data_IF_166835629496
#
_entry.id   IF_166835629496
#
_cell.length_a   1.000
_cell.length_b   1.000
_cell.length_c   1.000
_cell.angle_alpha   90.00
_cell.angle_beta   90.00
_cell.angle_gamma   90.00
#
_symmetry.space_group_name_H-M   'P 1'
#
loop_
_entity.id
_entity.type
_entity.pdbx_description
1 polymer ?
#
# COMPACT_ATOMS: atom_id res chain seq x y z
N UNK A 1 -0.62 -24.79 -16.23
CA UNK A 1 -1.11 -24.21 -14.32
C UNK A 1 -2.48 -24.43 -14.39
N UNK A 2 -2.34 -24.56 -13.37
CA UNK A 2 -4.05 -24.52 -12.84
C UNK A 2 -4.76 -23.47 -12.50
N UNK A 3 -5.42 -22.67 -13.19
CA UNK A 3 -6.41 -20.99 -13.23
C UNK A 3 -7.62 -21.31 -12.37
N UNK A 4 -7.75 -22.34 -12.09
CA UNK A 4 -9.12 -22.55 -11.90
C UNK A 4 -9.58 -22.49 -10.40
N UNK A 5 -8.29 -21.86 -9.46
CA UNK A 5 -8.59 -21.25 -8.39
C UNK A 5 -8.35 -19.91 -8.28
N UNK A 6 -8.20 -19.41 -9.40
CA UNK A 6 -8.68 -18.19 -9.38
C UNK A 6 -9.89 -18.21 -9.67
N UNK A 7 -10.52 -16.96 -9.48
CA UNK A 7 -12.13 -16.70 -9.36
C UNK A 7 -12.16 -16.20 -11.17
N UNK A 8 -12.00 -15.99 -11.79
CA UNK A 8 -11.50 -15.05 -13.28
C UNK A 8 -12.77 -15.64 -14.20
N UNK A 9 -13.32 -14.22 -13.99
CA UNK A 9 -14.29 -14.11 -15.44
C UNK A 9 -13.49 -14.56 -17.13
N UNK A 10 -15.00 -15.04 -17.40
CA UNK A 10 -14.22 -15.65 -19.15
C UNK A 10 -13.41 -14.76 -20.04
N UNK A 11 -14.26 -13.18 -19.95
CA UNK A 11 -13.22 -12.26 -20.25
C UNK A 11 -12.17 -12.03 -19.97
N UNK A 12 -12.12 -11.96 -18.60
CA UNK A 12 -10.12 -11.45 -17.81
C UNK A 12 -9.21 -13.18 -18.18
N UNK A 13 -10.07 -13.97 -18.61
CA UNK A 13 -9.25 -15.33 -18.71
C UNK A 13 -8.50 -15.29 -20.12
N UNK A 14 -9.32 -15.09 -20.92
CA UNK A 14 -9.27 -14.76 -22.46
C UNK A 14 -8.06 -13.29 -22.87
N UNK A 15 -8.21 -12.50 -22.24
CA UNK A 15 -7.50 -11.34 -22.12
C UNK A 15 -5.98 -11.65 -21.46
N UNK A 16 -5.93 -12.37 -20.33
CA UNK A 16 -4.59 -12.68 -19.60
C UNK A 16 -3.50 -14.16 -20.89
N UNK A 17 -4.76 -14.43 -21.36
CA UNK A 17 -4.17 -15.75 -22.34
C UNK A 17 -3.52 -15.13 -23.49
N UNK A 18 -4.47 -13.85 -24.45
CA UNK A 18 -4.37 -13.02 -25.40
C UNK A 18 -2.10 -12.18 -24.69
N UNK A 19 -2.25 -12.13 -23.61
CA UNK A 19 -1.14 -11.22 -23.10
C UNK A 19 -0.10 -12.17 -23.05
N UNK A 20 -0.46 -13.75 -22.37
CA UNK A 20 0.87 -14.42 -22.60
C UNK A 20 1.31 -14.96 -24.16
N UNK A 21 0.44 -14.84 -24.65
CA UNK A 21 0.60 -15.21 -26.26
C UNK A 21 1.53 -14.27 -26.98
N UNK A 22 1.53 -13.06 -26.64
CA UNK A 22 2.00 -11.56 -27.19
C UNK A 22 3.63 -11.60 -26.52
N UNK A 23 3.29 -12.05 -25.33
CA UNK A 23 4.91 -11.63 -24.40
C UNK A 23 5.46 -12.92 -24.52
N UNK A 24 4.95 -14.31 -24.56
CA UNK A 24 5.76 -15.79 -24.45
C UNK A 24 7.25 -15.50 -25.42
N UNK A 25 6.58 -15.13 -26.89
CA UNK A 25 7.94 -15.03 -27.63
C UNK A 25 9.16 -14.34 -26.87
N UNK A 26 8.85 -13.19 -26.55
CA UNK A 26 10.31 -12.24 -26.22
C UNK A 26 10.86 -13.34 -25.07
N UNK A 27 11.67 -13.67 -25.07
CA UNK A 27 12.75 -14.24 -24.39
C UNK A 27 13.14 -12.80 -23.06
N UNK A 28 13.07 -11.62 -23.10
CA UNK A 28 13.38 -10.57 -22.16
C UNK A 28 12.53 -10.59 -21.08
N UNK A 29 11.08 -11.38 -21.70
CA UNK A 29 10.05 -11.46 -20.31
C UNK A 29 10.44 -13.14 -19.37
N UNK A 30 10.26 -12.94 -18.17
CA UNK A 30 10.86 -13.79 -18.00
C UNK A 30 9.69 -14.56 -16.65
N UNK A 31 8.82 -13.71 -16.08
CA UNK A 31 7.20 -14.48 -15.94
C UNK A 31 6.07 -12.91 -15.84
N UNK A 32 4.98 -13.64 -16.06
CA UNK A 32 4.05 -12.75 -15.65
C UNK A 32 3.30 -13.22 -14.60
N UNK A 33 2.89 -11.99 -13.70
CA UNK A 33 2.19 -12.62 -12.62
C UNK A 33 0.74 -11.73 -12.37
N UNK A 34 -0.18 -12.32 -11.94
CA UNK A 34 -1.61 -11.07 -12.32
C UNK A 34 -1.66 -10.71 -10.54
N UNK A 35 -2.28 -9.76 -10.32
CA UNK A 35 -2.38 -9.03 -9.31
C UNK A 35 -3.27 -8.46 -8.69
N UNK A 36 -3.66 -7.51 -8.37
CA UNK A 36 -4.82 -5.96 -8.31
C UNK A 36 -6.01 -7.22 -8.02
N UNK A 37 -7.19 -6.59 -7.95
CA UNK A 37 -8.44 -6.89 -8.01
C UNK A 37 -9.13 -8.44 -8.19
N UNK A 38 -8.52 -8.49 -9.65
CA UNK A 38 -8.89 -10.17 -10.00
C UNK A 38 -8.20 -11.00 -8.99
N UNK A 39 -6.70 -11.08 -8.57
CA UNK A 39 -6.08 -11.78 -7.68
C UNK A 39 -6.62 -11.97 -6.24
N UNK A 40 -7.00 -10.97 -5.89
CA UNK A 40 -7.82 -10.44 -4.53
C UNK A 40 -9.16 -10.90 -4.49
N UNK A 41 -9.58 -11.76 -5.60
CA UNK A 41 -11.13 -12.34 -5.70
C UNK A 41 -12.11 -11.07 -5.53
N UNK A 42 -11.84 -9.77 -5.62
CA UNK A 42 -12.57 -8.49 -5.38
C UNK A 42 -13.02 -7.79 -7.05
N UNK A 43 -12.80 -8.70 -7.85
CA UNK A 43 -12.82 -7.74 -9.50
C UNK A 43 -14.31 -7.84 -9.42
N UNK A 44 -14.71 -6.96 -10.64
CA UNK A 44 -15.65 -6.40 -11.31
C UNK A 44 -15.81 -6.93 -12.43
N UNK A 45 -16.80 -7.35 -13.40
CA UNK A 45 -16.74 -7.37 -14.80
C UNK A 45 -16.37 -6.33 -15.48
N UNK A 46 -15.93 -4.86 -15.03
CA UNK A 46 -15.50 -3.87 -15.32
C UNK A 46 -14.08 -3.73 -15.22
N UNK A 47 -13.74 -4.63 -14.34
CA UNK A 47 -12.50 -4.24 -13.82
C UNK A 47 -10.96 -4.50 -14.67
N UNK A 48 -10.22 -3.55 -14.39
CA UNK A 48 -8.59 -3.63 -15.14
C UNK A 48 -7.66 -5.01 -14.80
N UNK A 49 -7.04 -5.20 -15.42
CA UNK A 49 -6.31 -6.68 -15.33
C UNK A 49 -4.48 -6.18 -14.85
N UNK A 50 -4.69 -5.93 -13.27
CA UNK A 50 -3.17 -5.78 -13.28
C UNK A 50 -2.20 -6.67 -13.24
N UNK A 51 -0.77 -6.78 -13.58
CA UNK A 51 0.23 -7.32 -14.23
C UNK A 51 1.37 -7.01 -13.19
N UNK A 52 2.31 -8.22 -12.49
CA UNK A 52 3.81 -7.43 -12.70
C UNK A 52 4.51 -8.62 -13.70
N UNK A 53 5.15 -7.90 -14.89
CA UNK A 53 5.93 -8.20 -16.01
C UNK A 53 7.35 -8.61 -15.17
N UNK A 54 8.05 -9.30 -14.67
CA UNK A 54 8.99 -9.97 -14.26
C UNK A 54 10.22 -10.12 -16.19
N UNK A 55 10.97 -9.27 -15.83
CA UNK A 55 11.73 -9.06 -17.58
C UNK A 55 13.16 -9.58 -16.73
N UNK A 56 14.13 -9.66 -17.79
CA UNK A 56 15.60 -9.54 -17.65
C UNK A 56 16.47 -8.81 -16.77
N UNK A 57 17.67 -8.76 -15.99
CA UNK A 57 17.70 -7.69 -15.92
C UNK A 57 18.60 -6.63 -16.66
N UNK A 58 19.02 -6.90 -17.74
CA UNK A 58 19.31 -6.32 -18.95
C UNK A 58 18.63 -5.24 -19.53
N UNK A 59 16.85 -5.60 -19.54
CA UNK A 59 15.64 -4.94 -19.91
C UNK A 59 15.27 -3.97 -18.88
N UNK A 60 15.35 -4.44 -17.95
CA UNK A 60 15.34 -3.58 -16.79
C UNK A 60 15.57 -2.59 -16.26
N UNK A 61 16.95 -2.58 -16.67
CA UNK A 61 17.97 -1.66 -16.40
C UNK A 61 17.79 -0.98 -17.27
N UNK A 62 17.76 -1.31 -18.77
CA UNK A 62 17.03 -0.28 -19.93
C UNK A 62 15.71 0.13 -19.78
N UNK A 63 14.71 -0.47 -19.84
CA UNK A 63 13.63 0.56 -19.39
C UNK A 63 13.90 1.69 -17.95
N UNK A 64 14.43 1.11 -17.07
CA UNK A 64 14.65 2.26 -16.08
C UNK A 64 15.37 3.88 -16.64
N UNK A 65 16.30 3.60 -17.46
CA UNK A 65 17.00 4.27 -17.83
C UNK A 65 15.89 5.37 -18.66
N UNK A 66 15.19 4.39 -19.42
CA UNK A 66 14.28 5.30 -20.11
C UNK A 66 13.18 5.43 -19.90
N UNK A 67 12.78 5.42 -18.47
CA UNK A 67 11.45 6.09 -17.58
C UNK A 67 10.10 5.12 -18.31
N UNK A 68 10.69 3.88 -18.53
CA UNK A 68 9.24 2.67 -19.41
C UNK A 68 9.25 1.97 -18.32
N UNK A 69 8.74 2.23 -16.77
CA UNK A 69 8.51 0.94 -15.68
C UNK A 69 7.49 0.49 -16.11
N UNK A 70 6.56 0.85 -16.89
CA UNK A 70 4.54 1.09 -16.93
C UNK A 70 4.64 0.19 -18.36
N UNK A 71 3.18 -1.28 -18.01
CA UNK A 71 3.21 -1.46 -19.36
C UNK A 71 1.41 -0.99 -19.47
N UNK A 72 0.94 -0.66 -20.42
CA UNK A 72 -0.37 -0.79 -20.48
C UNK A 72 -1.04 -1.26 -21.81
N UNK A 73 -1.58 -1.57 -22.09
CA UNK A 73 -2.69 -2.38 -23.36
C UNK A 73 -4.03 -2.78 -22.95
N UNK A 74 -4.41 -2.29 -24.93
CA UNK A 74 -5.98 -2.03 -24.75
C UNK A 74 -6.20 -3.40 -25.47
N UNK A 75 -5.50 -3.66 -26.07
CA UNK A 75 -5.24 -4.44 -27.51
C UNK A 75 -5.98 -6.13 -27.24
N UNK A 76 -5.09 -6.11 -26.00
CA UNK A 76 -4.77 -7.48 -25.82
C UNK A 76 -6.33 -8.49 -24.90
N UNK A 77 -7.03 -6.91 -24.63
CA UNK A 77 -8.47 -7.29 -23.61
C UNK A 77 -9.63 -7.66 -24.59
N UNK A 78 -10.43 -8.43 -24.10
CA UNK A 78 -11.93 -8.70 -24.91
C UNK A 78 -12.94 -8.47 -24.80
N UNK A 79 -13.08 -7.02 -23.65
CA UNK A 79 -14.40 -6.46 -23.56
C UNK A 79 -14.15 -5.13 -23.30
N UNK A 80 -15.40 -4.37 -23.76
CA UNK A 80 -15.23 -2.76 -23.71
C UNK A 80 -14.46 -2.29 -22.31
N UNK A 81 -13.61 -1.33 -22.50
CA UNK A 81 -12.76 -0.30 -21.72
C UNK A 81 -11.76 -1.06 -20.81
N UNK A 82 -12.23 -2.18 -21.28
CA UNK A 82 -10.66 -3.04 -20.70
C UNK A 82 -8.95 -2.82 -20.66
N UNK A 83 -8.18 -2.61 -20.06
CA UNK A 83 -6.78 -2.66 -20.46
C UNK A 83 -6.09 -3.71 -19.12
N UNK A 84 -4.79 -3.75 -19.50
CA UNK A 84 -3.76 -4.49 -18.84
C UNK A 84 -2.98 -3.24 -17.75
N UNK A 85 -3.18 -2.90 -16.78
CA UNK A 85 -1.70 -2.50 -15.75
C UNK A 85 -0.70 -3.10 -15.68
N UNK A 86 0.42 -3.13 -16.24
CA UNK A 86 1.30 -3.98 -15.61
C UNK A 86 2.60 -2.67 -15.32
N UNK A 87 3.43 -3.70 -13.96
CA UNK A 87 4.86 -2.99 -13.61
C UNK A 87 5.36 -3.92 -14.34
N UNK A 88 6.29 -3.20 -15.26
CA UNK A 88 8.02 -3.54 -15.07
C UNK A 88 8.75 -4.39 -13.81
N UNK A 89 9.37 -5.11 -13.54
CA UNK A 89 10.54 -5.44 -12.43
C UNK A 89 11.08 -6.58 -13.21
N UNK A 90 12.30 -6.56 -12.38
CA UNK A 90 12.95 -7.42 -12.78
C UNK A 90 13.04 -9.30 -11.53
N UNK A 91 13.92 -9.93 -11.32
CA UNK A 91 13.69 -10.87 -10.46
C UNK A 91 14.44 -10.34 -8.79
N UNK A 92 15.18 -9.64 -9.06
CA UNK A 92 15.68 -8.88 -7.43
C UNK A 92 14.87 -7.91 -7.09
N UNK A 93 13.89 -7.89 -7.66
CA UNK A 93 12.97 -6.55 -6.81
C UNK A 93 11.79 -7.35 -5.96
N UNK A 94 11.73 -8.91 -6.74
CA UNK A 94 10.60 -9.71 -5.75
C UNK A 94 11.37 -10.39 -4.30
N UNK A 95 12.75 -10.52 -4.61
CA UNK A 95 13.79 -10.90 -3.72
C UNK A 95 13.53 -9.54 -2.32
N UNK A 96 14.11 -8.41 -2.66
CA UNK A 96 13.65 -7.28 -2.40
C UNK A 96 12.32 -7.02 -1.46
N UNK A 97 11.06 -7.56 -2.07
CA UNK A 97 9.95 -6.91 -1.69
C UNK A 97 9.59 -8.18 -0.67
N UNK A 98 10.17 -9.57 -0.59
CA UNK A 98 10.33 -10.24 0.57
C UNK A 98 10.88 -9.44 1.76
N UNK A 99 12.31 -9.14 1.52
CA UNK A 99 13.26 -8.52 2.67
C UNK A 99 12.55 -7.57 3.01
N UNK A 100 12.37 -6.52 2.23
CA UNK A 100 12.30 -5.27 2.65
C UNK A 100 11.27 -4.51 1.89
N UNK A 101 10.14 -4.86 1.45
CA UNK A 101 8.86 -3.89 0.63
C UNK A 101 8.19 -3.41 2.00
N UNK A 102 7.91 -2.37 1.32
CA UNK A 102 7.33 -1.78 1.79
C UNK A 102 6.02 -2.56 2.25
N UNK A 103 4.84 -1.98 2.78
CA UNK A 103 3.53 -2.86 3.04
C UNK A 103 2.85 -2.29 2.16
N UNK A 104 2.84 -1.16 0.86
CA UNK A 104 1.96 -1.48 -0.30
C UNK A 104 2.03 -2.45 -0.99
N UNK A 105 3.85 -2.36 -0.72
CA UNK A 105 4.49 -3.55 -2.21
C UNK A 105 3.59 -4.73 -1.82
N UNK A 106 3.97 -5.41 -0.51
CA UNK A 106 3.72 -6.36 -0.27
C UNK A 106 2.09 -6.69 -0.07
N UNK A 107 1.25 -6.03 -0.10
CA UNK A 107 0.15 -6.00 -0.01
C UNK A 107 -0.61 -6.45 -1.55
N UNK A 108 -0.03 -5.83 -2.47
CA UNK A 108 -0.24 -5.99 -4.06
C UNK A 108 0.14 -7.39 -4.64
N UNK A 109 0.87 -8.08 -3.69
CA UNK A 109 1.08 -9.43 -4.08
C UNK A 109 -0.15 -10.45 -2.82
N UNK A 110 -0.76 -9.73 -2.00
CA UNK A 110 -1.74 -10.19 -1.54
C UNK A 110 -2.71 -11.12 -3.19
N UNK A 111 -2.86 -12.51 -3.01
CA UNK A 111 -3.40 -13.37 -3.74
C UNK A 111 -2.85 -13.53 -4.83
N UNK A 112 -2.00 -12.57 -5.27
CA UNK A 112 -0.82 -13.13 -6.74
C UNK A 112 -0.42 -14.42 -7.18
N UNK A 113 -0.61 -14.72 -8.46
CA UNK A 113 0.06 -16.00 -8.72
C UNK A 113 0.95 -15.56 -10.49
N UNK A 114 1.79 -16.26 -10.56
CA UNK A 114 1.90 -16.52 -11.71
C UNK A 114 1.57 -17.06 -12.39
N UNK A 115 1.15 -16.32 -13.94
CA UNK A 115 0.03 -17.19 -14.95
C UNK A 115 0.66 -17.96 -15.99
N UNK A 116 2.33 -17.13 -15.97
CA UNK A 116 3.29 -17.76 -17.27
C UNK A 116 4.47 -17.42 -16.28
N UNK A 117 5.66 -18.63 -16.45
CA UNK A 117 7.08 -18.21 -15.62
C UNK A 117 8.29 -19.14 -16.37
N UNK A 118 9.04 -18.84 -16.71
CA UNK A 118 10.74 -19.03 -17.03
C UNK A 118 11.27 -19.41 -15.55
N UNK A 119 10.72 -19.37 -14.37
CA UNK A 119 11.59 -19.16 -13.45
C UNK A 119 11.16 -20.15 -12.37
N UNK A 120 11.82 -20.78 -12.30
CA UNK A 120 11.74 -22.05 -10.99
C UNK A 120 11.31 -21.50 -9.56
N UNK A 121 10.49 -22.35 -8.71
CA UNK A 121 9.41 -21.59 -7.81
C UNK A 121 9.29 -20.29 -7.71
N UNK A 122 8.91 -19.60 -8.26
CA UNK A 122 8.74 -18.08 -8.20
C UNK A 122 7.04 -17.97 -7.39
N UNK A 123 6.10 -19.20 -7.66
CA UNK A 123 5.21 -19.47 -6.58
C UNK A 123 5.43 -19.32 -5.23
N UNK A 124 6.49 -20.13 -4.88
CA UNK A 124 6.49 -19.91 -3.66
C UNK A 124 7.09 -18.83 -2.83
N UNK A 125 7.87 -17.98 -3.88
CA UNK A 125 8.37 -16.47 -3.24
C UNK A 125 6.85 -15.60 -3.27
N UNK A 126 5.97 -16.09 -4.68
CA UNK A 126 4.84 -14.90 -4.46
C UNK A 126 4.04 -15.17 -3.27
N UNK A 127 3.73 -16.56 -2.74
CA UNK A 127 3.21 -16.41 -1.53
C UNK A 127 3.31 -15.89 -0.23
N UNK A 128 4.97 -15.66 -0.12
CA UNK A 128 5.64 -15.11 1.02
C UNK A 128 5.88 -13.91 1.12
N UNK A 129 5.53 -12.97 0.25
CA UNK A 129 6.09 -11.74 -0.08
C UNK A 129 4.41 -10.61 1.15
N UNK A 130 3.24 -11.48 0.86
CA UNK A 130 2.16 -10.59 1.36
C UNK A 130 1.94 -10.90 2.80
N UNK A 131 3.07 -12.02 3.64
CA UNK A 131 2.71 -12.02 5.10
C UNK A 131 3.04 -10.20 5.57
N UNK A 132 2.60 -10.60 6.81
CA UNK A 132 2.93 -9.33 7.67
C UNK A 132 4.09 -9.25 8.41
N UNK A 133 5.24 -8.20 7.98
CA UNK A 133 6.40 -7.90 8.51
C UNK A 133 6.31 -7.82 10.17
N UNK A 134 6.65 -8.71 11.24
CA UNK A 134 6.75 -8.73 12.28
C UNK A 134 8.13 -8.03 13.28
N UNK A 135 9.18 -8.31 12.58
CA UNK A 135 9.71 -7.24 12.97
C UNK A 135 10.23 -5.97 13.36
N UNK A 136 9.21 -5.40 12.27
CA UNK A 136 8.70 -3.74 12.40
C UNK A 136 8.07 -3.29 13.66
N UNK A 137 6.87 -4.05 13.79
CA UNK A 137 5.59 -4.22 14.08
C UNK A 137 5.44 -3.29 15.28
N UNK A 138 5.90 -3.43 16.78
CA UNK A 138 6.34 -2.79 17.82
C UNK A 138 6.51 -1.45 17.67
N UNK A 139 7.83 -1.00 16.70
CA UNK A 139 8.34 0.05 16.42
C UNK A 139 7.39 1.12 15.51
N UNK A 140 7.00 0.35 14.69
CA UNK A 140 5.72 0.95 14.17
C UNK A 140 4.54 1.58 14.54
N UNK A 141 4.23 0.56 15.66
CA UNK A 141 3.18 1.10 16.47
C UNK A 141 3.31 2.38 17.21
N UNK A 142 4.63 2.29 17.98
CA UNK A 142 5.06 3.78 18.72
C UNK A 142 5.22 5.15 17.42
N UNK A 143 5.87 4.86 16.36
CA UNK A 143 6.40 5.82 15.28
C UNK A 143 4.94 6.28 14.52
N UNK A 144 3.44 5.11 14.61
CA UNK A 144 2.41 5.93 14.19
C UNK A 144 1.65 6.70 14.86
N UNK A 145 1.28 6.12 16.48
CA UNK A 145 1.25 6.81 17.12
C UNK A 145 2.02 7.91 17.52
N UNK A 146 3.34 8.31 17.51
CA UNK A 146 3.30 9.36 17.64
C UNK A 146 3.18 10.51 16.63
N UNK A 147 2.81 10.17 15.30
CA UNK A 147 2.41 10.56 14.50
C UNK A 147 0.98 11.02 14.62
N UNK A 148 0.09 10.52 15.48
CA UNK A 148 -1.43 11.24 15.63
C UNK A 148 -1.67 11.80 16.92
N UNK A 149 -0.60 12.03 17.85
CA UNK A 149 -0.07 12.79 19.19
C UNK A 149 0.27 14.13 18.27
N UNK A 150 1.29 14.05 17.50
CA UNK A 150 1.86 15.22 17.29
C UNK A 150 0.91 16.05 15.82
N UNK A 151 0.45 15.46 14.84
CA UNK A 151 -0.52 15.62 14.01
C UNK A 151 -1.44 16.38 14.48
N UNK A 152 -1.92 15.85 15.68
CA UNK A 152 -3.18 16.26 16.38
C UNK A 152 -3.34 16.95 17.06
N UNK A 153 -2.19 16.83 18.43
CA UNK A 153 -2.42 17.87 19.44
C UNK A 153 -1.71 19.09 19.16
N UNK A 154 -0.87 18.82 18.17
CA UNK A 154 0.36 20.14 18.58
C UNK A 154 -0.46 20.85 16.58
N UNK A 155 0.02 20.16 15.57
CA UNK A 155 0.05 20.78 14.41
C UNK A 155 -1.30 21.47 13.57
N UNK A 156 -2.53 20.16 13.88
CA UNK A 156 -3.81 21.01 13.75
C UNK A 156 -4.22 21.83 15.08
N UNK A 157 -3.94 21.96 16.29
CA UNK A 157 -4.36 23.02 17.06
C UNK A 157 -3.69 24.52 16.62
N UNK A 158 -2.77 24.53 16.11
CA UNK A 158 -1.65 25.34 15.29
C UNK A 158 -2.39 25.88 14.25
N UNK A 159 -2.50 25.09 13.25
CA UNK A 159 -3.48 25.32 12.00
C UNK A 159 -5.04 25.65 12.17
N UNK A 160 -5.42 25.10 13.17
CA UNK A 160 -6.75 25.64 13.81
C UNK A 160 -6.69 27.75 14.28
N UNK A 161 -5.75 28.25 15.26
CA UNK A 161 -5.38 28.60 15.92
C UNK A 161 -5.01 30.17 14.46
N UNK A 162 -4.53 29.81 13.66
CA UNK A 162 -3.52 30.51 12.60
C UNK A 162 -4.77 30.42 11.30
N UNK A 163 -5.95 30.35 11.37
CA UNK A 163 -6.59 30.04 10.24
C UNK A 163 -5.77 29.36 9.12
N UNK A 164 -4.59 28.90 9.54
CA UNK A 164 -4.25 27.55 8.20
C UNK A 164 -4.71 26.78 7.49
N UNK A 165 -5.05 26.99 6.48
CA UNK A 165 -6.01 25.75 5.69
C UNK A 165 -4.87 24.61 5.16
N UNK A 166 -3.71 25.01 4.58
CA UNK A 166 -2.84 23.89 4.17
C UNK A 166 -2.31 23.08 5.61
N UNK A 167 -1.84 24.04 6.11
CA UNK A 167 -1.66 23.04 7.68
C UNK A 167 -2.39 22.24 8.36
N UNK A 168 -4.14 22.64 7.94
CA UNK A 168 -4.71 21.57 8.75
C UNK A 168 -5.13 20.48 7.65
N UNK A 169 -5.25 20.83 6.26
CA UNK A 169 -5.33 19.90 5.47
C UNK A 169 -4.53 18.57 5.67
N UNK A 170 -3.27 18.90 5.30
CA UNK A 170 -1.94 18.17 6.04
C UNK A 170 -2.01 17.36 7.48
N UNK A 171 -2.41 17.96 8.07
CA UNK A 171 -2.90 17.52 9.53
C UNK A 171 -3.66 16.52 9.83
N UNK A 172 -4.42 17.20 9.19
CA UNK A 172 -5.87 15.78 9.17
C UNK A 172 -5.26 14.27 8.31
N UNK A 173 -5.36 14.73 7.09
CA UNK A 173 -4.69 13.93 6.15
C UNK A 173 -3.57 13.40 7.31
N UNK A 174 -2.54 13.21 7.36
CA UNK A 174 -1.69 12.70 8.14
C UNK A 174 -2.24 11.97 9.90
N UNK A 175 -3.44 12.45 10.68
CA UNK A 175 -3.49 11.85 11.65
C UNK A 175 -4.66 11.14 11.60
N UNK A 176 -5.37 10.54 10.31
CA UNK A 176 -6.52 9.88 9.94
C UNK A 176 -5.43 8.90 9.17
N UNK A 177 -4.66 8.86 8.58
CA UNK A 177 -3.94 7.83 8.01
C UNK A 177 -3.03 6.94 9.20
N UNK A 178 -2.19 7.89 10.06
CA UNK A 178 -1.19 7.65 11.16
C UNK A 178 -2.37 6.76 12.40
N UNK A 179 -3.37 7.12 12.24
CA UNK A 179 -4.32 6.21 12.86
C UNK A 179 -4.89 5.30 12.59
N UNK A 180 -5.16 5.19 11.18
CA UNK A 180 -5.37 3.89 10.56
C UNK A 180 -4.43 3.18 10.38
N UNK A 181 -3.40 3.45 9.97
CA UNK A 181 -1.81 2.38 9.84
C UNK A 181 -1.84 1.95 11.27
N UNK A 182 -1.96 2.60 12.22
CA UNK A 182 -2.00 1.59 13.93
C UNK A 182 -2.94 1.06 13.46
N UNK A 183 -3.79 1.09 13.82
CA UNK A 183 -4.97 -0.34 13.99
C UNK A 183 -4.96 -1.17 12.68
N UNK A 184 -4.20 -1.03 11.50
CA UNK A 184 -4.03 -1.96 10.44
C UNK A 184 -2.50 -2.80 11.07
N UNK A 185 -1.85 -2.11 11.70
CA UNK A 185 -0.32 -2.96 12.42
C UNK A 185 -0.74 -3.56 13.38
N UNK A 186 -1.75 -3.25 14.44
CA UNK A 186 -2.76 -3.70 15.65
C UNK A 186 -2.85 -5.37 15.08
N UNK A 187 -3.91 -5.09 13.85
CA UNK A 187 -4.31 -6.20 13.08
C UNK A 187 -3.30 -7.32 12.37
N UNK A 188 -2.21 -6.78 12.15
CA UNK A 188 -1.34 -7.41 11.07
C UNK A 188 -1.92 -7.44 9.98
N UNK A 189 -2.70 -6.40 9.32
CA UNK A 189 -2.96 -6.49 8.13
C UNK A 189 -2.22 -5.04 7.38
N UNK A 190 -1.56 -5.36 5.99
CA UNK A 190 -0.91 -4.69 5.47
C UNK A 190 -1.57 -3.81 5.22
N UNK A 191 -1.02 -2.47 4.86
CA UNK A 191 -1.65 -0.80 4.32
C UNK A 191 -1.76 -1.08 2.99
N UNK A 192 -2.46 -1.22 2.12
CA UNK A 192 -2.69 -1.63 0.62
C UNK A 192 -2.36 -0.47 0.07
N UNK A 193 -3.09 1.14 0.21
CA UNK A 193 -2.74 1.88 -0.62
C UNK A 193 -3.77 3.27 -0.09
N UNK A 194 -3.62 4.61 -0.48
CA UNK A 194 -4.74 5.25 -0.17
C UNK A 194 -5.79 4.88 -0.54
N UNK A 195 -6.08 4.46 -1.97
CA UNK A 195 -7.51 4.45 -2.55
C UNK A 195 -8.09 3.15 -1.55
N UNK A 196 -7.51 2.48 -1.30
CA UNK A 196 -7.98 1.30 -0.71
C UNK A 196 -8.29 0.99 1.02
N UNK A 197 -7.61 2.34 1.53
CA UNK A 197 -7.06 2.26 2.77
C UNK A 197 -8.28 2.45 4.06
N UNK A 198 -9.86 3.21 3.50
CA UNK A 198 -10.15 3.12 4.63
C UNK A 198 -11.17 2.28 4.54
N UNK A 199 -11.54 1.14 3.52
CA UNK A 199 -12.21 -0.02 3.62
C UNK A 199 -11.41 -1.06 4.16
N UNK A 200 -9.72 -0.99 4.23
CA UNK A 200 -9.07 -2.04 4.67
C UNK A 200 -9.28 -1.90 6.84
N UNK A 201 -8.83 -0.49 6.87
CA UNK A 201 -9.52 0.16 8.71
C UNK A 201 -10.85 -0.41 8.66
N UNK A 202 -11.58 -0.40 7.94
CA UNK A 202 -13.00 -0.51 8.37
C UNK A 202 -13.57 -2.42 8.60
N UNK A 203 -12.58 -2.62 7.85
CA UNK A 203 -12.57 -4.41 8.08
C UNK A 203 -11.46 -4.79 9.27
N UNK A 204 -10.94 -4.11 9.31
CA UNK A 204 -10.06 -4.58 10.71
C UNK A 204 -11.17 -5.45 12.23
N UNK A 205 -10.58 -6.61 12.45
CA UNK A 205 -11.07 -7.00 13.65
C UNK A 205 -11.32 -5.69 15.29
N UNK A 206 -10.12 -5.56 15.00
CA UNK A 206 -9.85 -4.85 16.06
C UNK A 206 -9.97 -3.48 16.55
N UNK A 207 -11.10 -2.49 16.93
CA UNK A 207 -10.39 -1.32 16.52
C UNK A 207 -11.76 -0.53 17.45
N UNK A 208 -11.55 1.07 17.80
CA UNK A 208 -12.54 1.41 18.65
C UNK A 208 -13.52 1.58 18.17
N UNK A 209 -14.87 1.56 18.34
CA UNK A 209 -16.02 1.19 18.08
C UNK A 209 -16.27 2.64 17.09
N UNK A 210 -16.36 3.63 17.70
CA UNK A 210 -16.63 5.40 17.27
C UNK A 210 -15.68 5.55 15.87
N UNK A 211 -14.46 4.71 15.75
CA UNK A 211 -13.64 4.94 14.76
C UNK A 211 -13.83 5.65 13.22
N UNK A 212 -14.62 4.69 12.88
CA UNK A 212 -15.03 5.20 11.49
C UNK A 212 -16.10 6.34 11.54
N UNK A 213 -16.97 6.35 12.36
CA UNK A 213 -17.60 7.77 12.55
C UNK A 213 -16.75 8.99 12.82
N UNK A 214 -16.16 8.91 13.80
CA UNK A 214 -15.30 10.31 13.75
C UNK A 214 -14.33 10.60 13.16
N UNK A 215 -13.72 9.42 11.86
CA UNK A 215 -12.73 9.85 10.86
C UNK A 215 -13.55 10.26 9.76
N UNK A 216 -14.84 10.45 9.60
CA UNK A 216 -15.60 11.32 8.67
C UNK A 216 -16.02 12.46 8.98
N UNK A 217 -16.78 12.36 10.72
CA UNK A 217 -16.78 13.70 11.10
C UNK A 217 -15.74 14.96 11.18
N UNK A 218 -14.20 14.66 11.55
CA UNK A 218 -13.45 14.98 11.38
C UNK A 218 -12.90 15.75 10.38
N UNK A 219 -12.97 14.95 9.09
CA UNK A 219 -12.57 15.32 7.88
C UNK A 219 -13.59 16.14 7.13
N UNK A 220 -14.55 15.98 7.43
CA UNK A 220 -16.17 16.88 6.94
C UNK A 220 -15.81 18.15 8.24
N UNK A 221 -15.96 18.07 8.78
CA UNK A 221 -15.77 19.56 9.61
C UNK A 221 -15.13 19.74 10.89
N UNK A 222 -13.35 19.71 10.52
CA UNK A 222 -12.83 19.96 11.59
C UNK A 222 -12.63 20.54 12.85
N UNK A 223 -12.62 20.60 14.26
CA UNK A 223 -12.76 21.38 15.37
C UNK A 223 -11.30 20.82 16.21
N UNK A 224 -11.24 21.75 16.71
CA UNK A 224 -9.89 21.52 17.99
C UNK A 224 -10.57 20.05 18.83
N UNK A 225 -11.92 20.21 19.22
CA UNK A 225 -12.63 19.40 20.48
C UNK A 225 -12.63 17.84 19.49
N UNK A 226 -12.80 17.93 18.54
CA UNK A 226 -13.37 16.90 17.72
C UNK A 226 -11.50 16.36 17.19
N UNK A 227 -10.77 16.85 17.26
CA UNK A 227 -9.26 16.57 16.92
C UNK A 227 -8.70 15.82 17.96
N UNK A 228 -9.11 16.35 19.46
CA UNK A 228 -8.72 16.44 20.91
C UNK A 228 -9.03 14.76 21.08
N UNK A 229 -10.41 14.45 20.89
CA UNK A 229 -11.72 13.49 20.96
C UNK A 229 -11.32 12.21 20.09
N UNK A 230 -10.84 12.57 18.99
CA UNK A 230 -10.40 11.66 18.25
C UNK A 230 -8.64 10.78 18.74
N UNK A 231 -8.05 11.60 18.92
CA UNK A 231 -6.81 11.61 19.53
C UNK A 231 -6.50 10.63 20.67
N UNK A 232 -7.11 11.10 21.68
CA UNK A 232 -8.27 10.32 22.69
C UNK A 232 -8.65 8.97 22.76
N UNK A 233 -9.40 9.33 21.77
CA UNK A 233 -10.24 7.55 21.31
C UNK A 233 -9.45 6.80 20.77
N UNK A 234 -8.38 7.11 20.17
CA UNK A 234 -6.91 6.13 19.60
C UNK A 234 -5.99 6.01 20.82
N UNK A 235 -5.73 6.91 21.88
CA UNK A 235 -4.93 5.96 22.93
C UNK A 235 -5.72 5.46 24.22
N UNK A 236 -6.79 5.44 24.12
CA UNK A 236 -7.99 4.81 25.37
C UNK A 236 -7.99 3.94 24.37
N UNK A 237 -7.63 3.29 23.29
CA UNK A 237 -7.95 1.42 22.90
C UNK A 237 -6.70 0.52 22.94
N UNK A 238 -5.47 1.35 23.34
CA UNK A 238 -4.52 0.54 23.55
C UNK A 238 -3.80 1.45 24.80
N UNK A 239 -2.43 0.42 24.94
CA UNK A 239 -1.63 1.10 25.69
C UNK A 239 -0.31 1.13 24.51
N UNK A 240 0.25 2.60 23.84
CA UNK A 240 1.12 2.44 23.23
C UNK A 240 2.51 2.39 23.48
N UNK A 241 2.93 2.49 25.13
CA UNK A 241 3.94 2.05 25.25
C UNK A 241 4.54 3.25 25.18
N UNK A 242 4.51 4.95 24.99
CA UNK A 242 5.18 6.04 24.29
C UNK A 242 4.14 7.03 25.15
N UNK A 243 5.30 7.59 25.92
CA UNK A 243 4.83 9.06 26.67
C UNK A 243 4.71 10.12 25.34
N UNK A 244 4.38 11.48 25.64
CA UNK A 244 4.25 13.05 24.69
C UNK A 244 5.32 12.85 24.21
N UNK A 245 6.74 12.73 25.54
CA UNK A 245 7.72 12.96 25.04
C UNK A 245 8.66 12.68 24.24
N UNK A 246 8.38 11.44 24.30
CA UNK A 246 8.88 10.46 23.83
C UNK A 246 8.44 10.41 22.32
N UNK A 247 7.19 10.74 22.10
CA UNK A 247 6.23 11.35 20.79
C UNK A 247 6.76 11.72 20.04
N UNK A 248 7.39 13.05 20.94
CA UNK A 248 8.28 14.36 20.03
C UNK A 248 9.35 13.67 19.74
N UNK A 249 10.20 12.92 20.33
CA UNK A 249 11.52 12.31 19.89
C UNK A 249 11.23 11.28 18.81
N UNK A 250 10.33 10.59 18.69
CA UNK A 250 10.35 9.87 17.64
C UNK A 250 9.93 11.04 16.50
N UNK A 251 9.08 11.81 16.86
CA UNK A 251 8.65 12.46 15.49
C UNK A 251 9.42 13.14 14.59
N UNK A 252 10.52 13.67 15.50
CA UNK A 252 12.18 13.82 15.10
C UNK A 252 12.73 13.09 14.10
N UNK A 253 12.54 12.56 14.54
CA UNK A 253 13.44 11.02 14.11
C UNK A 253 13.35 10.55 12.77
N UNK A 254 11.74 10.53 12.31
CA UNK A 254 10.99 10.07 11.74
C UNK A 254 10.62 10.74 10.59
N UNK A 255 10.51 12.27 10.99
CA UNK A 255 10.29 13.15 9.89
C UNK A 255 11.38 14.30 9.55
N UNK A 256 11.94 14.80 10.84
CA UNK A 256 12.99 15.80 10.24
C UNK A 256 14.57 14.77 10.43
N UNK A 257 14.94 13.80 10.72
CA UNK A 257 16.01 13.37 10.58
C UNK A 257 16.24 11.87 9.47
N UNK A 258 15.31 11.73 8.96
CA UNK A 258 14.97 10.67 8.42
C UNK A 258 16.11 10.63 6.95
N UNK A 259 16.42 11.70 6.62
CA UNK A 259 17.56 11.57 5.59
C UNK A 259 19.20 11.40 5.78
N UNK A 260 19.17 11.22 7.32
CA UNK A 260 20.32 10.25 7.61
C UNK A 260 20.36 9.45 7.52
N UNK A 261 19.95 8.40 6.99
CA UNK A 261 19.80 7.24 7.00
C UNK A 261 19.26 6.53 5.54
N UNK A 262 18.57 7.68 4.97
CA UNK A 262 18.20 7.24 3.51
C UNK A 262 18.14 8.49 2.96
N UNK A 263 18.30 8.97 1.59
CA UNK A 263 17.78 9.87 0.77
C UNK A 263 16.19 10.74 1.10
N UNK A 264 16.54 11.59 0.98
CA UNK A 264 15.41 12.41 1.51
C UNK A 264 14.42 12.21 0.77
N UNK A 265 12.86 12.11 0.68
CA UNK A 265 11.75 12.19 0.28
C UNK A 265 11.90 13.65 -0.93
N UNK A 266 10.76 13.60 -1.97
CA UNK A 266 10.50 13.77 -2.58
C UNK A 266 10.33 15.45 -2.14
N UNK A 267 9.62 15.38 -1.40
CA UNK A 267 8.33 16.28 -0.14
C UNK A 267 9.76 17.43 0.04
N UNK A 268 10.96 16.48 0.55
CA UNK A 268 11.68 17.22 1.59
C UNK A 268 13.21 17.79 0.22
N UNK A 269 12.93 17.60 -0.67
CA UNK A 269 14.09 17.21 -2.05
C UNK A 269 14.06 19.14 -2.57
#
# INVERSE_FOLDING_TARGET
MNLDSLKLREHHRESVANLIRLLEQDESFRAIILSGSIAQGVARDDSDIDVYLVVTDEEFQKRKRDHSLCYYDKDVCTYPEGYIDGKIINYAFLESALERGSEPTRASFIGSRAVFSRIPGIDSLLQQIPVYPEVNREQNLKDFYAQVLLYGKYFAARALDQNNPYLLSQSLSNVVLFAGRLILAYNRILFPCHKSFMRAVEGAPDKPVQYVQQVHELLADPTKERMLEFVETIGSFQDWGITYHQAVSLFVANNEWNWIDAPPPLQDR
#
